data_IF_803974241044
#
_entry.id   IF_803974241044
#
_cell.length_a   1.000
_cell.length_b   1.000
_cell.length_c   1.000
_cell.angle_alpha   90.00
_cell.angle_beta   90.00
_cell.angle_gamma   90.00
#
_symmetry.space_group_name_H-M   'P 1'
#
loop_
_entity.id
_entity.type
_entity.pdbx_description
1 polymer ?
#
# COMPACT_ATOMS: atom_id res chain seq x y z
N UNK A 1 16.07 -6.07 -9.33
CA UNK A 1 15.64 -7.02 -7.80
C UNK A 1 16.91 -7.71 -7.04
N UNK A 2 17.18 -8.56 -7.24
CA UNK A 2 18.19 -9.01 -6.82
C UNK A 2 19.52 -8.85 -6.79
N UNK A 3 19.55 -7.92 -7.95
CA UNK A 3 21.39 -7.03 -7.91
C UNK A 3 21.22 -5.80 -6.57
N UNK A 4 20.04 -5.23 -6.94
CA UNK A 4 19.60 -4.38 -6.19
C UNK A 4 19.66 -4.31 -4.19
N UNK A 5 18.69 -5.71 -3.90
CA UNK A 5 18.67 -5.92 -2.93
C UNK A 5 20.59 -6.56 -1.70
N UNK A 6 21.54 -6.66 -3.39
CA UNK A 6 23.13 -7.10 -3.08
C UNK A 6 23.52 -5.86 -2.99
N UNK A 7 23.15 -4.36 -2.93
CA UNK A 7 23.68 -3.12 -3.03
C UNK A 7 24.19 -3.01 -4.61
N UNK A 8 24.23 -3.32 -5.28
CA UNK A 8 23.95 -2.74 -6.91
C UNK A 8 23.42 -1.88 -7.32
N UNK A 9 23.59 -0.83 -7.92
CA UNK A 9 22.71 -0.17 -8.93
C UNK A 9 23.09 0.10 -10.24
N UNK A 10 21.95 0.13 -11.31
CA UNK A 10 22.23 -0.05 -12.63
C UNK A 10 23.09 1.23 -13.04
N UNK A 11 24.01 1.25 -13.87
CA UNK A 11 24.66 2.38 -14.45
C UNK A 11 23.96 2.62 -15.68
N UNK A 12 23.59 1.14 -17.08
CA UNK A 12 23.53 1.40 -17.91
C UNK A 12 22.80 -0.07 -18.45
N UNK A 13 21.42 0.21 -19.35
CA UNK A 13 21.15 -1.00 -20.15
C UNK A 13 20.88 -0.72 -21.68
N UNK A 14 21.14 -1.87 -22.15
CA UNK A 14 20.46 -1.44 -23.49
C UNK A 14 20.02 -3.01 -23.95
N UNK A 15 19.17 -2.56 -24.69
CA UNK A 15 18.61 -4.12 -25.34
C UNK A 15 19.10 -4.07 -26.80
N UNK A 16 19.87 -5.60 -27.28
CA UNK A 16 20.67 -5.65 -28.42
C UNK A 16 20.04 -6.77 -28.91
N UNK A 17 19.01 -7.27 -30.47
CA UNK A 17 18.82 -8.10 -30.77
C UNK A 17 17.70 -8.88 -29.53
N UNK A 18 16.65 -7.94 -29.30
CA UNK A 18 15.95 -8.54 -28.15
C UNK A 18 16.29 -8.98 -26.44
N UNK A 19 17.46 -8.94 -26.61
CA UNK A 19 18.35 -9.60 -25.42
C UNK A 19 18.59 -7.86 -24.78
N UNK A 20 18.40 -8.25 -23.40
CA UNK A 20 18.45 -7.07 -22.61
C UNK A 20 19.88 -7.41 -21.85
N UNK A 21 20.88 -5.85 -22.32
CA UNK A 21 22.35 -6.33 -22.13
C UNK A 21 22.58 -4.76 -20.52
N UNK A 22 22.92 -4.58 -19.42
CA UNK A 22 23.08 -3.89 -18.71
C UNK A 22 24.13 -4.12 -17.65
N UNK A 23 24.74 -2.82 -17.57
CA UNK A 23 25.76 -2.59 -16.38
C UNK A 23 25.44 -2.47 -15.22
N UNK A 24 25.91 -3.14 -14.15
CA UNK A 24 25.73 -3.11 -12.55
C UNK A 24 26.78 -2.52 -11.97
N UNK A 25 27.08 -1.08 -11.01
CA UNK A 25 28.14 -1.20 -9.69
C UNK A 25 27.96 -1.33 -8.56
N UNK A 26 28.63 -1.54 -8.03
CA UNK A 26 28.14 -2.05 -6.25
C UNK A 26 28.27 -0.59 -6.10
N UNK A 27 27.28 -0.28 -5.06
CA UNK A 27 27.70 0.69 -4.37
C UNK A 27 27.66 1.25 -2.71
N UNK A 28 26.96 -0.39 -2.29
CA UNK A 28 26.50 -0.15 -0.39
C UNK A 28 26.65 -1.27 -0.26
N UNK A 29 26.38 -2.27 0.99
CA UNK A 29 26.77 -3.25 1.32
C UNK A 29 25.27 -3.82 1.03
N UNK A 30 24.97 -5.16 1.10
CA UNK A 30 23.62 -5.88 0.68
C UNK A 30 22.42 -5.68 2.05
N UNK A 31 21.67 -5.12 1.61
CA UNK A 31 20.17 -4.91 2.40
C UNK A 31 19.89 -6.13 3.25
N UNK A 32 20.08 -6.84 4.24
CA UNK A 32 19.08 -8.24 4.60
C UNK A 32 18.17 -7.55 5.28
N UNK A 33 16.87 -8.32 4.91
CA UNK A 33 15.34 -8.51 5.24
C UNK A 33 15.77 -9.91 6.47
N UNK A 34 15.46 -9.45 8.14
CA UNK A 34 15.81 -10.42 8.96
C UNK A 34 14.69 -11.32 8.94
N UNK A 35 13.77 -11.29 8.30
CA UNK A 35 12.57 -11.80 7.98
C UNK A 35 11.70 -11.26 6.78
N UNK A 36 12.61 -12.52 5.32
CA UNK A 36 12.37 -12.17 3.94
C UNK A 36 11.00 -12.85 4.21
N UNK A 37 9.33 -12.73 3.41
CA UNK A 37 8.67 -13.55 3.03
C UNK A 37 9.17 -13.68 1.68
N UNK A 38 9.07 -14.85 1.23
CA UNK A 38 9.28 -15.49 -0.02
C UNK A 38 7.96 -16.23 -1.02
N UNK A 39 6.83 -16.52 0.31
CA UNK A 39 5.67 -17.09 0.08
C UNK A 39 4.68 -16.02 -0.48
N UNK A 40 3.61 -16.57 -0.95
CA UNK A 40 2.59 -16.36 -1.69
C UNK A 40 1.88 -15.12 -0.56
N UNK A 41 2.13 -15.79 0.15
CA UNK A 41 1.64 -14.86 1.41
C UNK A 41 2.77 -13.67 2.16
N UNK A 42 2.41 -12.86 2.15
CA UNK A 42 3.18 -12.10 2.83
C UNK A 42 2.90 -11.02 3.95
N UNK A 43 3.32 -10.59 4.96
CA UNK A 43 2.93 -10.31 6.22
C UNK A 43 3.63 -8.54 6.57
N UNK A 44 2.93 -7.79 6.71
CA UNK A 44 3.68 -6.18 6.60
C UNK A 44 3.54 -5.92 7.82
N UNK A 45 3.99 -5.74 8.51
CA UNK A 45 4.26 -4.20 9.86
C UNK A 45 3.33 -3.10 9.57
N UNK A 46 2.70 -2.39 9.95
CA UNK A 46 1.63 -2.09 10.32
C UNK A 46 1.20 -0.80 11.51
N UNK A 47 1.04 0.45 11.39
CA UNK A 47 0.45 0.98 13.31
C UNK A 47 -1.02 0.75 12.89
N UNK A 48 -1.01 0.43 14.21
CA UNK A 48 -2.89 0.14 14.87
C UNK A 48 -3.00 0.82 15.54
N UNK A 49 -4.29 0.40 16.43
CA UNK A 49 -4.94 1.44 17.59
C UNK A 49 -3.77 1.63 18.69
N UNK A 50 -3.18 2.47 19.26
CA UNK A 50 -2.50 3.00 20.51
C UNK A 50 -1.21 2.68 20.19
N UNK A 51 -1.00 2.86 19.14
CA UNK A 51 0.39 3.20 18.41
C UNK A 51 0.75 1.44 18.49
N UNK A 52 -0.04 0.51 18.55
CA UNK A 52 0.88 -1.08 19.03
C UNK A 52 0.81 -1.76 16.98
N UNK A 53 2.08 -2.15 16.48
CA UNK A 53 2.48 -2.01 15.61
C UNK A 53 1.50 -3.86 15.16
N UNK A 54 1.10 -4.09 14.28
CA UNK A 54 0.16 -5.64 13.92
C UNK A 54 0.58 -5.94 12.61
N UNK A 55 0.72 -6.82 12.32
CA UNK A 55 0.90 -7.99 10.96
C UNK A 55 -0.17 -7.85 9.91
N UNK A 56 -0.31 -7.00 8.87
CA UNK A 56 -1.10 -7.41 8.39
C UNK A 56 -0.93 -7.96 7.09
N UNK A 57 -1.93 -9.23 6.80
CA UNK A 57 -1.98 -10.03 5.57
C UNK A 57 -2.49 -9.53 4.32
N UNK A 58 -1.58 -10.20 3.41
CA UNK A 58 -1.61 -9.88 1.83
C UNK A 58 -1.10 -10.66 1.14
N UNK A 59 -1.51 -11.25 -0.19
CA UNK A 59 -1.50 -12.01 -1.37
C UNK A 59 -0.23 -11.37 -2.13
N UNK A 60 0.74 -11.96 -2.39
CA UNK A 60 2.08 -11.52 -2.93
C UNK A 60 1.21 -11.17 -4.67
N UNK A 61 1.15 -9.80 -4.94
CA UNK A 61 0.88 -9.68 -5.95
C UNK A 61 2.37 -8.76 -7.32
N UNK A 62 3.14 -8.76 -6.28
CA UNK A 62 4.86 -8.18 -6.84
C UNK A 62 5.80 -9.73 -7.19
N UNK A 63 6.84 -9.37 -7.69
CA UNK A 63 7.77 -10.31 -8.51
C UNK A 63 8.62 -10.23 -6.79
N UNK A 64 9.49 -11.36 -6.34
CA UNK A 64 10.34 -10.99 -5.11
C UNK A 64 11.12 -10.14 -5.72
N UNK A 65 11.92 -9.20 -4.83
CA UNK A 65 12.94 -8.53 -4.65
C UNK A 65 12.42 -7.13 -5.80
N UNK A 66 10.72 -7.18 -5.52
CA UNK A 66 10.63 -6.08 -6.31
C UNK A 66 10.90 -4.78 -5.91
N UNK A 67 10.60 -4.86 -4.11
CA UNK A 67 10.41 -3.89 -3.59
C UNK A 67 11.61 -2.69 -3.63
N UNK A 68 12.93 -3.06 -4.01
CA UNK A 68 14.26 -2.88 -4.35
C UNK A 68 14.15 -2.19 -5.25
N UNK A 69 13.30 -2.27 -6.72
CA UNK A 69 13.34 -1.48 -7.84
C UNK A 69 12.58 -0.59 -7.58
N UNK A 70 12.07 0.04 -6.29
CA UNK A 70 11.48 1.60 -6.25
C UNK A 70 11.71 2.70 -7.24
N UNK A 71 13.14 3.00 -6.63
CA UNK A 71 13.96 4.18 -7.04
C UNK A 71 13.76 4.29 -8.80
N UNK A 72 14.47 2.71 -8.77
CA UNK A 72 14.62 2.58 -10.59
C UNK A 72 13.50 2.31 -11.28
N UNK A 73 12.17 2.33 -10.90
CA UNK A 73 10.74 2.86 -11.18
C UNK A 73 10.49 3.57 -11.13
N UNK A 74 10.51 4.73 -10.47
CA UNK A 74 10.54 5.95 -10.13
C UNK A 74 11.27 6.61 -11.17
N UNK A 75 12.52 6.57 -11.43
CA UNK A 75 13.37 7.41 -12.40
C UNK A 75 12.77 7.22 -13.84
N UNK A 76 12.49 5.85 -14.13
CA UNK A 76 12.10 5.10 -15.26
C UNK A 76 10.93 5.26 -16.23
N UNK A 77 9.78 5.26 -15.09
CA UNK A 77 8.30 5.72 -14.99
C UNK A 77 8.15 6.61 -14.29
N UNK A 78 7.78 8.24 -14.87
CA UNK A 78 7.19 9.21 -14.64
C UNK A 78 5.92 8.78 -13.44
N UNK A 79 5.50 9.22 -12.81
CA UNK A 79 4.28 8.84 -11.96
C UNK A 79 3.30 9.51 -12.31
N UNK A 80 2.36 9.02 -12.29
CA UNK A 80 1.03 9.26 -13.45
C UNK A 80 0.14 10.00 -11.66
N UNK A 81 -1.28 10.49 -12.22
CA UNK A 81 -1.98 11.12 -11.03
C UNK A 81 -2.78 9.98 -10.03
N UNK A 82 -2.74 10.27 -8.84
CA UNK A 82 -2.28 9.31 -8.02
C UNK A 82 -1.41 8.34 -7.31
N UNK A 83 0.00 8.71 -8.16
CA UNK A 83 0.97 7.90 -7.44
C UNK A 83 1.47 6.54 -7.84
N UNK A 84 1.01 6.57 -9.33
CA UNK A 84 0.66 5.03 -9.88
C UNK A 84 1.86 5.12 -11.16
N UNK A 85 2.29 3.87 -10.40
CA UNK A 85 3.15 3.54 -12.14
C UNK A 85 2.07 2.67 -13.31
N UNK A 86 1.97 3.46 -14.47
CA UNK A 86 1.75 2.71 -15.82
C UNK A 86 2.50 1.14 -16.40
N UNK A 87 1.94 0.00 -16.09
CA UNK A 87 2.50 -1.02 -16.55
C UNK A 87 3.47 -1.64 -15.55
N UNK A 88 3.38 -1.23 -14.07
CA UNK A 88 4.28 -2.09 -13.22
C UNK A 88 5.00 -3.42 -13.48
N UNK A 89 6.07 -3.63 -14.25
CA UNK A 89 6.47 -4.75 -14.86
C UNK A 89 6.28 -5.35 -13.83
N UNK A 90 6.63 -4.90 -12.11
CA UNK A 90 6.95 -5.35 -10.60
C UNK A 90 5.75 -6.72 -10.62
N UNK A 91 4.68 -6.24 -10.60
CA UNK A 91 3.25 -7.10 -10.51
C UNK A 91 3.10 -8.11 -11.57
N UNK A 92 2.77 -9.26 -11.30
CA UNK A 92 2.90 -10.35 -11.36
C UNK A 92 1.64 -10.51 -12.51
N UNK A 93 1.20 -10.97 -13.68
CA UNK A 93 0.27 -11.71 -14.83
C UNK A 93 -0.87 -12.11 -13.22
N UNK A 94 -0.62 -13.04 -12.38
CA UNK A 94 -1.73 -13.12 -11.36
C UNK A 94 -1.72 -12.58 -10.68
N UNK A 95 -1.28 -11.64 -10.52
CA UNK A 95 -0.99 -10.73 -9.58
C UNK A 95 -2.03 -9.41 -10.01
N UNK A 96 -2.03 -9.06 -10.69
CA UNK A 96 -2.99 -8.34 -12.23
C UNK A 96 -4.08 -8.69 -11.66
N UNK A 97 -4.43 -10.13 -11.89
CA UNK A 97 -5.99 -10.80 -11.69
C UNK A 97 -6.43 -10.60 -9.92
N UNK A 98 -5.51 -10.65 -9.32
CA UNK A 98 -5.50 -11.03 -7.55
C UNK A 98 -5.93 -9.04 -7.30
N UNK A 99 -5.28 -8.24 -7.83
CA UNK A 99 -5.60 -6.97 -7.89
C UNK A 99 -7.18 -6.28 -7.93
N UNK A 100 -7.23 -6.79 -9.59
CA UNK A 100 -8.74 -6.82 -10.46
C UNK A 100 -9.68 -7.23 -9.23
N UNK A 101 -9.67 -8.32 -8.54
CA UNK A 101 -10.93 -8.69 -7.40
C UNK A 101 -10.72 -8.98 -6.37
N UNK A 102 -9.96 -7.90 -5.69
CA UNK A 102 -9.55 -7.31 -4.24
C UNK A 102 -9.35 -8.85 -3.80
N UNK A 103 -8.45 -10.15 -4.73
CA UNK A 103 -8.12 -11.35 -3.80
C UNK A 103 -6.41 -11.10 -2.90
N UNK A 104 -6.25 -10.02 -3.12
CA UNK A 104 -4.91 -9.73 -2.48
C UNK A 104 -4.78 -9.40 -1.55
N UNK A 105 -6.26 -8.56 -1.00
CA UNK A 105 -6.95 -8.20 0.30
C UNK A 105 -7.45 -9.40 1.25
N UNK A 106 -7.48 -10.34 0.78
CA UNK A 106 -8.37 -11.36 1.04
C UNK A 106 -8.09 -12.05 2.61
N UNK A 107 -6.48 -12.19 2.82
CA UNK A 107 -5.89 -12.50 4.37
C UNK A 107 -5.99 -11.84 5.15
N UNK A 108 -6.44 -10.17 4.97
CA UNK A 108 -6.43 -9.04 5.82
C UNK A 108 -8.05 -9.44 6.71
N UNK A 109 -8.86 -10.39 6.40
CA UNK A 109 -9.99 -10.78 6.87
C UNK A 109 -9.77 -11.35 8.16
N UNK A 110 -8.60 -12.27 8.03
CA UNK A 110 -7.87 -12.58 9.03
C UNK A 110 -7.58 -11.24 10.42
N UNK A 111 -7.44 -10.41 9.86
CA UNK A 111 -6.79 -9.36 11.03
C UNK A 111 -8.30 -8.40 11.52
N UNK A 112 -9.61 -8.32 10.92
CA UNK A 112 -10.89 -8.01 11.05
C UNK A 112 -11.23 -9.47 12.07
N UNK A 113 -11.14 -10.67 11.88
CA UNK A 113 -11.45 -11.43 12.91
C UNK A 113 -10.85 -11.72 14.10
N UNK A 114 -8.90 -11.26 14.14
CA UNK A 114 -8.76 -11.16 15.42
C UNK A 114 -8.73 -10.18 16.43
N UNK A 115 -9.65 -8.92 15.57
CA UNK A 115 -9.90 -7.91 16.42
C UNK A 115 -8.85 -6.73 16.15
N UNK A 116 -7.97 -6.98 15.38
CA UNK A 116 -6.61 -5.76 14.95
C UNK A 116 -7.67 -4.96 14.37
N UNK A 117 -7.94 -5.04 12.76
CA UNK A 117 -8.94 -4.39 12.22
C UNK A 117 -10.64 -4.10 12.37
N UNK A 118 -10.95 -3.05 11.85
CA UNK A 118 -12.22 -2.51 11.83
C UNK A 118 -13.15 -3.19 9.95
N UNK A 119 -13.79 -2.92 10.06
CA UNK A 119 -14.51 -2.97 8.28
C UNK A 119 -14.14 -1.96 7.97
N UNK A 120 -14.48 -0.45 8.51
CA UNK A 120 -14.62 1.19 7.48
C UNK A 120 -13.57 1.24 8.77
N UNK A 121 -12.58 2.40 8.14
CA UNK A 121 -11.47 2.69 9.04
C UNK A 121 -10.49 3.61 8.37
N UNK A 122 -9.34 4.13 8.69
CA UNK A 122 -8.06 4.44 8.07
C UNK A 122 -7.43 3.43 7.33
N UNK A 123 -6.70 3.68 6.44
CA UNK A 123 -5.41 2.31 5.78
C UNK A 123 -4.61 2.09 6.64
N UNK A 124 -4.39 0.67 7.59
CA UNK A 124 -3.38 0.64 8.03
C UNK A 124 -1.70 1.15 7.35
N UNK A 125 -1.24 1.89 8.42
CA UNK A 125 0.42 2.35 7.39
C UNK A 125 1.58 1.74 7.81
N UNK A 126 2.72 1.77 7.15
CA UNK A 126 3.78 1.57 7.30
C UNK A 126 4.67 2.58 8.34
N UNK A 127 5.89 2.69 8.89
CA UNK A 127 6.72 3.38 10.06
C UNK A 127 6.75 4.63 8.58
N UNK A 128 7.15 4.58 7.33
CA UNK A 128 8.10 5.40 6.68
C UNK A 128 6.60 6.30 6.28
N UNK A 129 5.81 6.09 5.96
CA UNK A 129 4.42 6.27 5.30
C UNK A 129 3.91 7.48 6.59
N UNK A 130 3.80 6.76 7.69
CA UNK A 130 3.27 7.10 9.45
C UNK A 130 4.10 8.41 9.71
N UNK A 131 5.41 8.88 9.18
CA UNK A 131 5.99 9.86 9.44
C UNK A 131 5.80 10.91 8.46
N UNK A 132 5.45 10.83 7.31
CA UNK A 132 5.17 11.57 6.51
C UNK A 132 3.65 12.66 6.96
N UNK A 133 3.47 12.39 7.78
CA UNK A 133 1.70 12.59 8.21
C UNK A 133 1.87 14.00 9.27
N UNK A 134 0.75 14.53 9.46
CA UNK A 134 1.10 15.83 10.62
C UNK A 134 0.85 15.33 12.06
N UNK A 135 1.41 15.85 12.86
CA UNK A 135 1.35 14.87 14.61
C UNK A 135 -0.09 15.10 14.94
N UNK A 136 -1.24 16.22 14.55
CA UNK A 136 -2.41 16.08 14.80
C UNK A 136 -2.94 14.37 14.21
N UNK A 137 -2.67 14.50 12.84
CA UNK A 137 -3.48 13.19 12.23
C UNK A 137 -3.00 11.82 12.84
N UNK A 138 -1.56 12.05 12.67
CA UNK A 138 -0.89 10.83 13.53
C UNK A 138 -1.66 9.93 14.74
N UNK A 139 -1.97 11.44 15.63
CA UNK A 139 -2.48 11.25 17.03
C UNK A 139 -3.85 10.57 17.16
N UNK A 140 -4.81 11.49 16.31
CA UNK A 140 -5.86 10.73 16.01
C UNK A 140 -6.18 9.10 15.06
N UNK A 141 -5.37 9.03 14.08
CA UNK A 141 -5.27 7.51 13.91
C UNK A 141 -5.12 6.51 14.46
N UNK A 142 -4.32 7.18 15.82
CA UNK A 142 -3.39 6.36 17.31
C UNK A 142 -4.91 5.79 18.04
N UNK A 143 -5.80 6.68 18.15
CA UNK A 143 -6.80 6.28 18.68
C UNK A 143 -7.72 5.59 18.10
N UNK A 144 -7.80 4.93 16.68
CA UNK A 144 -9.09 4.33 16.22
C UNK A 144 -8.39 2.96 15.84
N UNK A 145 -9.32 1.77 15.51
CA UNK A 145 -8.80 0.69 14.91
C UNK A 145 -8.74 1.20 13.92
N UNK A 146 -7.84 0.74 12.50
CA UNK A 146 -7.86 1.13 11.45
C UNK A 146 -8.68 0.11 10.43
N UNK A 147 -9.01 0.28 9.31
CA UNK A 147 -10.14 -0.45 8.31
C UNK A 147 -9.79 -0.87 7.56
N UNK A 148 -10.49 -2.08 6.88
CA UNK A 148 -10.84 -2.70 5.81
C UNK A 148 -10.53 -1.83 4.62
N UNK A 149 -12.08 -0.84 4.70
CA UNK A 149 -12.51 -0.45 3.74
C UNK A 149 -12.03 1.20 4.04
N UNK A 150 -10.89 2.01 3.94
CA UNK A 150 -10.82 3.73 3.76
C UNK A 150 -11.43 4.26 2.99
N UNK A 151 -11.43 5.75 4.29
CA UNK A 151 -12.22 6.95 3.73
C UNK A 151 -11.75 7.32 2.18
N UNK A 152 -10.89 6.86 1.99
CA UNK A 152 -10.13 6.59 0.39
C UNK A 152 -11.16 6.06 -0.59
N UNK A 153 -12.05 5.56 -0.26
CA UNK A 153 -13.08 5.07 -1.31
C UNK A 153 -13.98 5.28 -1.68
N UNK A 154 -14.49 6.30 -0.48
CA UNK A 154 -15.41 6.92 -0.36
C UNK A 154 -15.52 8.33 -1.03
N UNK A 155 -14.10 8.86 -0.77
CA UNK A 155 -14.08 10.22 -1.06
C UNK A 155 -13.08 10.59 -2.59
N UNK A 156 -12.71 9.27 -2.79
CA UNK A 156 -11.61 9.00 -3.84
C UNK A 156 -10.47 10.35 -4.11
N UNK A 157 -10.05 11.10 -3.21
CA UNK A 157 -8.78 11.66 -3.06
C UNK A 157 -7.61 11.45 -4.25
N UNK A 158 -7.19 12.32 -4.77
CA UNK A 158 -5.92 12.68 -5.81
C UNK A 158 -4.79 12.28 -5.30
N UNK A 159 -4.43 13.48 -4.53
CA UNK A 159 -2.74 13.89 -3.89
C UNK A 159 -2.98 13.71 -2.91
N UNK A 160 -1.43 13.53 -2.12
CA UNK A 160 -1.50 12.96 -0.67
C UNK A 160 -2.19 13.83 0.17
N UNK A 161 -2.38 15.24 -0.27
CA UNK A 161 -3.13 16.41 1.24
C UNK A 161 -4.78 16.25 0.84
N UNK A 162 -4.96 16.02 -0.04
CA UNK A 162 -6.69 15.50 -0.01
C UNK A 162 -6.88 14.07 0.63
N UNK A 163 -5.63 13.05 0.17
CA UNK A 163 -5.98 11.84 1.10
C UNK A 163 -5.73 12.32 2.34
N UNK A 164 -5.36 13.51 3.06
CA UNK A 164 -4.66 13.59 4.59
C UNK A 164 -6.00 14.03 5.23
N UNK A 165 -6.65 14.97 4.17
CA UNK A 165 -7.70 15.87 4.26
C UNK A 165 -9.14 14.73 4.39
N UNK A 166 -9.03 13.36 3.62
CA UNK A 166 -10.13 13.13 3.35
C UNK A 166 -10.13 12.03 4.91
N UNK A 167 -8.90 11.35 5.44
CA UNK A 167 -8.84 11.03 6.72
C UNK A 167 -9.02 11.73 7.69
N UNK A 168 -8.91 13.05 7.81
CA UNK A 168 -9.39 13.98 9.17
C UNK A 168 -10.64 13.80 8.95
N UNK A 169 -11.22 14.45 7.94
CA UNK A 169 -12.84 14.43 7.91
C UNK A 169 -13.55 13.42 8.99
N UNK A 170 -13.12 12.14 8.17
CA UNK A 170 -13.13 10.40 8.89
C UNK A 170 -13.28 10.48 9.75
N UNK A 171 -11.82 10.69 10.68
CA UNK A 171 -11.60 10.63 11.96
C UNK A 171 -12.75 11.61 12.93
N UNK A 172 -12.66 12.98 12.28
CA UNK A 172 -13.86 13.74 13.18
C UNK A 172 -15.02 13.09 13.16
N UNK A 173 -15.71 12.89 12.40
CA UNK A 173 -16.83 12.41 11.85
C UNK A 173 -16.83 11.08 12.79
N UNK A 174 -16.23 10.54 12.88
CA UNK A 174 -15.87 8.99 13.90
C UNK A 174 -16.37 9.49 15.02
N UNK A 175 -15.60 10.43 15.49
CA UNK A 175 -15.80 10.84 17.05
C UNK A 175 -16.29 11.66 17.56
N UNK A 176 -17.83 12.15 16.83
CA UNK A 176 -19.16 12.22 17.14
C UNK A 176 -19.96 11.08 16.94
N UNK A 177 -20.04 10.82 15.87
CA UNK A 177 -21.35 9.45 15.54
C UNK A 177 -20.72 8.46 14.46
N UNK A 178 -19.74 7.56 15.96
CA UNK A 178 -19.19 6.31 14.99
C UNK A 178 -19.68 5.29 14.19
N UNK A 179 -21.14 4.86 15.03
CA UNK A 179 -21.50 4.10 14.12
C UNK A 179 -22.36 4.74 13.05
N UNK A 180 -22.93 6.10 12.48
CA UNK A 180 -23.67 6.58 11.44
C UNK A 180 -22.22 6.87 10.66
N UNK A 181 -21.08 7.26 11.20
CA UNK A 181 -20.07 8.05 9.94
C UNK A 181 -19.79 6.31 9.56
N UNK A 182 -19.24 5.38 9.71
CA UNK A 182 -19.02 4.03 9.34
C UNK A 182 -19.93 3.56 8.60
N UNK A 183 -20.94 3.53 8.95
CA UNK A 183 -22.26 2.97 7.53
C UNK A 183 -22.48 4.55 6.54
N UNK A 184 -22.08 5.23 6.80
CA UNK A 184 -22.27 6.39 5.43
C UNK A 184 -21.22 6.00 4.90
N UNK A 185 -19.97 5.69 5.58
CA UNK A 185 -18.02 6.10 4.66
C UNK A 185 -18.51 4.28 3.76
N UNK A 186 -18.93 3.64 4.50
CA UNK A 186 -19.31 2.18 4.29
C UNK A 186 -20.24 2.11 2.58
N UNK A 187 -21.24 2.85 2.83
CA UNK A 187 -22.18 2.99 1.70
C UNK A 187 -21.51 4.07 0.10
N UNK A 188 -20.92 4.22 0.54
CA UNK A 188 -20.52 5.83 -0.14
C UNK A 188 -19.00 4.89 -1.19
N UNK A 189 -18.49 3.99 -0.06
CA UNK A 189 -17.05 3.73 -0.58
C UNK A 189 -17.61 1.97 -1.86
N UNK A 190 -18.81 1.56 -1.12
CA UNK A 190 -19.41 0.43 -1.57
C UNK A 190 -19.77 0.77 -3.08
N UNK A 191 -20.69 1.91 -2.86
CA UNK A 191 -21.07 2.54 -4.71
C UNK A 191 -19.94 3.20 -5.62
N UNK A 192 -18.94 3.51 -4.94
CA UNK A 192 -18.22 3.82 -5.89
C UNK A 192 -17.32 2.88 -5.84
N UNK A 193 -16.63 1.81 -5.74
CA UNK A 193 -16.04 0.30 -6.06
C UNK A 193 -17.17 -0.03 -6.96
N UNK A 194 -18.35 -0.17 -6.73
CA UNK A 194 -19.35 -0.99 -8.09
C UNK A 194 -19.68 -0.34 -9.14
N UNK A 195 -19.71 1.34 -8.75
CA UNK A 195 -20.11 1.72 -10.07
C UNK A 195 -19.34 2.59 -10.25
N UNK A 196 -18.64 3.83 -9.86
CA UNK A 196 -17.61 4.16 -10.16
C UNK A 196 -15.42 3.45 -10.29
N UNK A 197 -15.77 2.37 -10.27
CA UNK A 197 -14.45 1.23 -10.40
C UNK A 197 -13.36 2.09 -9.19
N UNK A 198 -13.79 2.67 -8.37
CA UNK A 198 -12.70 2.71 -7.38
C UNK A 198 -12.11 1.29 -7.10
N UNK A 199 -11.11 1.10 -7.27
CA UNK A 199 -9.99 0.13 -6.84
C UNK A 199 -9.03 0.06 -6.72
N UNK A 200 -8.07 -0.96 -5.94
CA UNK A 200 -7.00 -1.11 -5.62
C UNK A 200 -6.50 -1.07 -7.25
N UNK A 201 -6.13 -0.35 -7.66
CA UNK A 201 -5.55 -0.16 -9.04
C UNK A 201 -3.66 -0.17 -8.48
#
# INVERSE_FOLDING_TARGET
GRLYSCGFELVEEKYIDEELYFVMRKVKEPGYDSNPTYGPLISLRRYGKDGRMFKVYKLRTMHAYSEYLQDYVYEKYKLQEGGKFKNDFRVTTSGKIFRKFWLDETPMFINLIAGDMKLVGVRPLSKQYFELYSDTLKEKRLKTKPGLIPPFYADMPKTLAEIQASEMAYLEAYQRHPIRTDIEYFFKAFRNILFKGARSK
#
